data_IF_339336005806
#
_entry.id   IF_339336005806
#
_cell.length_a   1.000
_cell.length_b   1.000
_cell.length_c   1.000
_cell.angle_alpha   90.00
_cell.angle_beta   90.00
_cell.angle_gamma   90.00
#
_symmetry.space_group_name_H-M   'P 1'
#
loop_
_entity.id
_entity.type
_entity.pdbx_description
1 polymer ?
#
# COMPACT_ATOMS: atom_id res chain seq x y z
N UNK A 1 -16.57 -16.69 0.81
CA UNK A 1 -17.09 -16.35 2.32
C UNK A 1 -16.26 -15.84 3.39
N UNK A 2 -14.81 -15.60 3.37
CA UNK A 2 -13.95 -14.72 3.99
C UNK A 2 -13.77 -13.47 3.85
N UNK A 3 -14.26 -13.22 2.94
CA UNK A 3 -14.09 -11.45 1.72
C UNK A 3 -15.16 -10.67 2.88
N UNK A 4 -16.16 -11.51 3.42
CA UNK A 4 -17.01 -10.79 3.45
C UNK A 4 -17.24 -10.11 4.61
N UNK A 5 -16.49 -10.15 6.04
CA UNK A 5 -16.13 -9.75 7.09
C UNK A 5 -14.61 -8.77 6.95
N UNK A 6 -14.78 -8.61 5.85
CA UNK A 6 -13.42 -7.80 5.46
C UNK A 6 -14.25 -6.40 4.98
N UNK A 7 -13.66 -5.00 4.83
CA UNK A 7 -13.65 -4.18 4.25
C UNK A 7 -15.16 -3.84 3.38
N UNK A 8 -15.91 -3.10 3.71
CA UNK A 8 -17.93 -2.93 3.04
C UNK A 8 -17.75 -3.09 1.67
N UNK A 9 -18.14 -4.55 1.04
CA UNK A 9 -18.05 -4.89 -0.17
C UNK A 9 -18.15 -3.61 -1.36
N UNK A 10 -17.20 -2.85 -2.15
CA UNK A 10 -17.76 -1.80 -3.31
C UNK A 10 -16.31 -1.07 -2.47
N UNK A 11 -15.29 -1.09 -1.57
CA UNK A 11 -13.99 -1.12 -1.79
C UNK A 11 -13.34 -1.31 -2.77
N UNK A 12 -12.59 -0.90 -4.33
CA UNK A 12 -11.64 -1.90 -4.13
C UNK A 12 -10.39 -1.40 -3.58
N UNK A 13 -10.13 -2.75 -3.98
CA UNK A 13 -8.44 -3.13 -3.26
C UNK A 13 -7.14 -1.97 -3.71
N UNK A 14 -6.98 -1.66 -2.36
CA UNK A 14 -6.01 -0.35 -2.57
C UNK A 14 -4.46 -0.48 -3.49
N UNK A 15 -4.31 -0.21 -4.32
CA UNK A 15 -3.13 -0.30 -5.19
C UNK A 15 -2.04 0.23 -4.38
N UNK A 16 -1.49 1.24 -3.23
CA UNK A 16 -0.38 1.73 -2.84
C UNK A 16 -1.01 1.59 -1.25
N UNK A 17 -0.24 1.67 -0.63
CA UNK A 17 -0.36 1.41 0.63
C UNK A 17 1.01 2.38 1.70
N UNK A 18 0.49 3.30 2.38
CA UNK A 18 1.74 4.55 3.17
C UNK A 18 1.54 3.62 4.80
N UNK A 19 2.32 3.13 4.94
CA UNK A 19 3.15 2.33 6.19
C UNK A 19 4.04 3.07 7.29
N UNK A 20 3.27 4.02 8.47
CA UNK A 20 4.48 5.26 8.74
C UNK A 20 4.50 4.38 10.08
N UNK A 21 5.98 4.22 9.99
CA UNK A 21 7.05 3.54 11.37
C UNK A 21 8.31 3.11 10.25
N UNK A 22 9.43 2.67 11.32
CA UNK A 22 10.03 1.62 11.13
C UNK A 22 9.35 -0.06 10.05
N UNK A 23 10.54 0.26 8.85
CA UNK A 23 10.42 -0.94 7.82
C UNK A 23 10.82 -1.79 8.57
N UNK A 24 10.78 -2.11 10.02
CA UNK A 24 11.46 -3.49 10.58
C UNK A 24 10.08 -4.47 10.63
N UNK A 25 8.85 -3.65 10.75
CA UNK A 25 7.33 -4.71 11.24
C UNK A 25 6.83 -4.59 10.11
N UNK A 26 5.83 -5.50 9.47
CA UNK A 26 5.06 -5.61 9.16
C UNK A 26 3.74 -5.09 9.72
N UNK A 27 2.60 -4.51 9.44
CA UNK A 27 1.47 -4.13 10.87
C UNK A 27 0.70 -5.42 10.57
N UNK A 28 -0.16 -5.73 11.44
CA UNK A 28 -0.65 -6.99 11.77
C UNK A 28 -2.03 -7.08 10.90
N UNK A 29 -2.56 -5.75 10.54
CA UNK A 29 -4.16 -5.42 10.53
C UNK A 29 -3.78 -5.53 9.22
N UNK A 30 -4.75 -6.32 8.47
CA UNK A 30 -5.21 -6.54 6.63
C UNK A 30 -4.49 -7.18 6.19
N UNK A 31 -3.41 -8.10 6.17
CA UNK A 31 -2.47 -9.03 5.55
C UNK A 31 -3.29 -9.43 3.86
N UNK A 32 -4.19 -10.15 4.32
CA UNK A 32 -5.16 -10.84 3.50
C UNK A 32 -5.72 -8.87 2.16
N UNK A 33 -6.01 -8.28 2.45
CA UNK A 33 -6.34 -7.35 1.59
C UNK A 33 -5.50 -6.74 1.11
N UNK A 34 -4.32 -6.63 1.73
CA UNK A 34 -3.21 -6.07 1.63
C UNK A 34 -2.22 -6.92 0.54
N UNK A 35 -2.53 -8.15 -0.15
CA UNK A 35 -2.09 -9.11 -0.45
C UNK A 35 -1.33 -8.52 -2.08
N UNK A 36 -2.21 -8.27 -2.62
CA UNK A 36 -1.98 -6.99 -4.02
C UNK A 36 -1.66 -5.58 -3.55
N UNK A 37 -1.28 -4.61 -2.80
CA UNK A 37 -1.21 -3.48 -2.69
C UNK A 37 0.84 -3.61 -2.44
N UNK A 38 0.77 -2.34 -3.49
CA UNK A 38 2.25 -1.98 -2.79
C UNK A 38 2.54 -1.32 -1.26
N UNK A 39 3.36 -1.64 -0.71
CA UNK A 39 4.05 -1.47 0.44
C UNK A 39 4.97 -0.39 0.44
N UNK A 40 4.61 1.26 0.61
CA UNK A 40 5.17 2.27 0.97
C UNK A 40 6.10 2.32 2.22
N UNK A 41 6.94 2.35 2.68
CA UNK A 41 7.39 2.58 4.41
C UNK A 41 7.86 3.95 4.43
N UNK A 42 7.11 5.07 5.35
CA UNK A 42 7.68 5.88 5.11
C UNK A 42 8.15 6.34 6.74
N UNK A 43 9.46 6.33 7.05
CA UNK A 43 9.93 6.67 8.38
C UNK A 43 9.69 7.79 9.06
N UNK A 44 8.93 8.36 8.86
CA UNK A 44 7.93 9.74 9.52
C UNK A 44 6.82 9.24 10.38
N UNK A 45 7.02 10.17 11.43
CA UNK A 45 5.52 10.36 12.04
C UNK A 45 4.37 10.58 11.64
N UNK A 46 3.38 9.51 11.26
CA UNK A 46 1.40 10.78 11.29
C UNK A 46 2.07 12.06 11.37
N UNK A 47 1.84 12.95 12.32
CA UNK A 47 1.87 13.61 13.27
C UNK A 47 2.80 14.95 11.99
N UNK A 48 3.74 14.13 11.99
CA UNK A 48 5.11 15.09 10.34
C UNK A 48 5.01 14.75 9.29
N UNK A 49 4.03 14.12 8.99
CA UNK A 49 3.95 13.58 7.67
C UNK A 49 3.12 14.97 7.21
N UNK A 50 4.04 14.94 5.47
CA UNK A 50 3.64 16.44 4.75
C UNK A 50 3.09 15.85 3.59
N UNK A 51 2.59 16.54 2.51
CA UNK A 51 1.95 16.69 1.03
C UNK A 51 3.29 16.40 0.40
N UNK A 52 4.19 16.82 0.68
CA UNK A 52 5.84 16.17 -0.43
C UNK A 52 5.98 14.53 -0.08
N UNK A 53 6.22 14.10 1.69
CA UNK A 53 6.03 12.65 1.33
C UNK A 53 5.06 11.98 1.08
N UNK A 54 3.94 12.53 0.64
CA UNK A 54 2.95 11.52 0.36
C UNK A 54 3.52 11.74 -1.32
N UNK A 55 3.86 13.01 -2.00
CA UNK A 55 3.97 12.62 -3.54
C UNK A 55 5.43 12.26 -3.82
N UNK A 56 6.54 11.94 -2.78
CA UNK A 56 7.82 11.34 -2.82
C UNK A 56 7.05 9.65 -2.80
N UNK A 57 5.87 9.46 -2.29
CA UNK A 57 5.79 8.08 -2.25
C UNK A 57 4.67 7.68 -3.38
N UNK A 58 3.69 8.73 -3.65
CA UNK A 58 3.31 8.28 -4.94
C UNK A 58 4.36 8.29 -6.15
N UNK A 59 5.52 9.19 -6.42
CA UNK A 59 6.55 9.02 -7.79
C UNK A 59 7.36 7.68 -7.52
N UNK A 60 7.47 7.34 -6.34
CA UNK A 60 8.45 5.60 -6.09
C UNK A 60 7.43 4.94 -6.51
N UNK A 61 6.11 5.03 -6.23
CA UNK A 61 5.27 3.57 -6.68
C UNK A 61 5.03 4.06 -8.63
N UNK A 62 5.00 5.20 -8.90
CA UNK A 62 4.74 5.34 -10.54
C UNK A 62 5.80 4.87 -10.96
N UNK A 63 6.82 4.66 -9.79
CA UNK A 63 8.74 4.29 -11.07
C UNK A 63 8.72 2.50 -11.09
N UNK A 64 8.20 2.35 -10.54
CA UNK A 64 8.25 0.75 -10.05
C UNK A 64 7.43 0.06 -11.34
N UNK A 65 8.40 -0.65 -11.93
CA UNK A 65 7.84 -1.70 -13.06
C UNK A 65 6.67 -2.73 -12.63
N UNK A 66 5.38 -2.38 -12.93
CA UNK A 66 4.38 -3.12 -12.61
C UNK A 66 4.81 -4.59 -13.40
N UNK A 67 5.28 -5.57 -13.02
CA UNK A 67 5.12 -6.65 -13.44
C UNK A 67 3.34 -7.14 -13.35
N UNK A 68 2.19 -6.91 -13.99
CA UNK A 68 1.18 -7.35 -14.13
C UNK A 68 1.14 -9.17 -15.29
N UNK A 69 0.95 -10.19 -13.39
CA UNK A 69 1.74 -11.08 -14.17
C UNK A 69 0.87 -11.35 -15.83
N UNK A 70 1.65 -11.16 -16.74
CA UNK A 70 1.29 -11.89 -18.17
C UNK A 70 0.31 -10.56 -19.33
N UNK A 71 1.06 -9.67 -19.14
CA UNK A 71 0.96 -8.75 -20.48
C UNK A 71 1.93 -8.32 -21.44
N UNK A 72 2.69 -9.60 -21.92
CA UNK A 72 3.47 -9.63 -23.30
C UNK A 72 3.56 -11.06 -23.26
N UNK A 73 2.36 -11.27 -24.94
CA UNK A 73 2.51 -12.13 -25.36
C UNK A 73 1.85 -13.61 -25.05
#
# INVERSE_FOLDING_TARGET
ILRAAMLPPGFVDPDLILVFGSPTQIPPSLMWELSYSELVFLDVSWRKCNVEHVQMAINDFQRRDRRFGGVDS
#
